data_IF_770943266636
#
_entry.id   IF_770943266636
#
_cell.length_a   1.000
_cell.length_b   1.000
_cell.length_c   1.000
_cell.angle_alpha   90.00
_cell.angle_beta   90.00
_cell.angle_gamma   90.00
#
_symmetry.space_group_name_H-M   'P 1'
#
loop_
_entity.id
_entity.type
_entity.pdbx_description
1 polymer ?
#
# COMPACT_ATOMS: atom_id res chain seq x y z
N UNK A 1 4.79 -13.03 14.10
CA UNK A 1 4.32 -13.84 12.66
C UNK A 1 4.05 -12.79 11.70
N UNK A 2 5.08 -12.69 10.54
CA UNK A 2 4.97 -11.96 9.41
C UNK A 2 3.82 -11.71 8.90
N UNK A 3 3.11 -12.87 8.01
CA UNK A 3 1.92 -13.15 7.42
C UNK A 3 0.78 -12.42 8.08
N UNK A 4 0.61 -12.96 9.70
CA UNK A 4 -0.31 -12.27 10.33
C UNK A 4 -0.11 -10.33 10.52
N UNK A 5 0.72 -9.97 10.69
CA UNK A 5 0.86 -8.63 10.12
C UNK A 5 0.80 -8.11 9.56
N UNK A 6 0.89 -8.77 8.03
CA UNK A 6 0.49 -8.08 6.79
C UNK A 6 -1.23 -8.20 6.67
N UNK A 7 -1.73 -9.78 7.07
CA UNK A 7 -3.38 -9.43 7.07
C UNK A 7 -3.71 -8.15 7.54
N UNK A 8 -3.41 -8.29 9.55
CA UNK A 8 -4.00 -6.89 10.12
C UNK A 8 -3.96 -5.74 9.26
N UNK A 9 -2.69 -5.34 8.66
CA UNK A 9 -2.95 -4.11 7.76
C UNK A 9 -3.53 -3.97 6.84
N UNK A 10 -3.03 -5.15 5.99
CA UNK A 10 -4.39 -5.14 4.57
C UNK A 10 -6.05 -5.43 5.35
N UNK A 11 -6.27 -5.64 6.32
CA UNK A 11 -7.60 -5.66 6.40
C UNK A 11 -8.13 -4.08 7.06
N UNK A 12 -7.45 -3.32 7.30
CA UNK A 12 -8.10 -1.96 7.60
C UNK A 12 -8.45 -1.15 6.39
N UNK A 13 -7.37 -1.17 5.24
CA UNK A 13 -7.80 -1.30 3.95
C UNK A 13 -9.66 -2.13 3.85
N UNK A 14 -9.30 -3.35 4.04
CA UNK A 14 -10.88 -3.99 3.47
C UNK A 14 -11.90 -3.53 4.66
N UNK A 15 -11.62 -3.44 5.86
CA UNK A 15 -12.89 -2.96 6.33
C UNK A 15 -13.34 -1.41 5.81
N UNK A 16 -12.36 -0.69 5.73
CA UNK A 16 -12.81 0.74 5.55
C UNK A 16 -13.13 1.02 3.66
N UNK A 17 -12.68 0.16 3.14
CA UNK A 17 -13.01 0.36 1.65
C UNK A 17 -13.77 -0.95 0.93
N UNK A 18 -13.90 -0.54 -0.66
CA UNK A 18 -14.42 -1.52 -1.39
C UNK A 18 -13.15 -3.13 -1.41
N UNK A 19 -11.95 -1.99 -1.12
CA UNK A 19 -11.06 -3.17 -1.98
C UNK A 19 -11.04 -4.48 -1.51
N UNK A 20 -10.72 -5.19 -2.09
CA UNK A 20 -10.09 -6.80 -1.65
C UNK A 20 -8.88 -7.59 -1.97
N UNK A 21 -8.16 -7.88 -1.06
CA UNK A 21 -6.65 -8.60 -1.25
C UNK A 21 -6.85 -10.17 -1.47
N UNK A 22 -6.44 -10.63 -2.32
CA UNK A 22 -6.28 -12.12 -2.76
C UNK A 22 -4.58 -12.73 -2.95
N UNK A 23 -4.81 -13.63 -1.73
CA UNK A 23 -2.85 -14.13 -2.24
C UNK A 23 -3.38 -14.64 -3.46
N UNK A 24 -2.26 -14.48 -4.30
CA UNK A 24 -1.89 -14.99 -5.77
C UNK A 24 -0.62 -15.39 -6.44
N UNK A 25 0.11 -16.52 -5.78
CA UNK A 25 1.47 -16.37 -6.34
C UNK A 25 1.59 -16.73 -7.65
N UNK A 26 0.46 -16.96 -8.73
CA UNK A 26 0.56 -17.29 -9.96
C UNK A 26 0.81 -15.37 -10.55
N UNK A 27 0.15 -14.43 -10.10
CA UNK A 27 0.07 -13.39 -10.16
C UNK A 27 1.19 -13.05 -11.14
N UNK A 28 1.58 -12.18 -12.36
CA UNK A 28 2.22 -11.29 -12.81
C UNK A 28 2.51 -10.09 -12.64
N UNK A 29 1.33 -9.64 -11.86
CA UNK A 29 1.51 -8.34 -11.55
C UNK A 29 0.97 -7.79 -9.98
N UNK A 30 1.58 -7.92 -9.44
CA UNK A 30 0.52 -7.89 -7.51
C UNK A 30 1.99 -7.04 -6.68
N UNK A 31 1.22 -6.88 -5.86
CA UNK A 31 1.99 -6.29 -4.27
C UNK A 31 2.66 -7.52 -3.67
N UNK A 32 4.14 -7.31 -3.30
CA UNK A 32 4.79 -8.49 -2.81
C UNK A 32 5.26 -8.05 -1.66
N UNK A 33 5.09 -8.27 -0.24
CA UNK A 33 5.55 -8.36 1.38
C UNK A 33 7.10 -8.67 1.28
N UNK A 34 8.04 -8.24 1.36
CA UNK A 34 9.50 -8.35 1.63
C UNK A 34 9.65 -8.01 3.03
N UNK A 35 10.31 -8.77 4.11
CA UNK A 35 10.84 -8.60 5.51
C UNK A 35 12.57 -8.34 5.30
N UNK A 36 12.43 -7.29 5.72
CA UNK A 36 14.15 -7.03 5.95
C UNK A 36 14.65 -6.80 7.11
N UNK A 37 15.88 -6.46 7.21
CA UNK A 37 16.56 -6.42 8.97
C UNK A 37 16.82 -4.79 8.95
N UNK A 38 16.26 -4.06 9.75
CA UNK A 38 16.37 -2.59 9.84
C UNK A 38 14.71 -1.77 10.00
N UNK A 39 15.18 -0.59 9.81
CA UNK A 39 14.37 0.70 10.09
C UNK A 39 13.54 1.26 8.61
N UNK A 40 14.37 0.48 7.68
CA UNK A 40 13.84 1.21 6.21
C UNK A 40 12.22 0.31 6.19
N UNK A 41 11.42 0.91 5.69
CA UNK A 41 10.06 0.79 5.21
C UNK A 41 9.88 1.38 4.16
N UNK A 42 9.70 0.90 2.27
CA UNK A 42 9.21 2.08 1.65
C UNK A 42 8.80 1.17 0.49
N UNK A 43 7.92 1.45 -0.20
CA UNK A 43 7.74 0.86 -1.37
C UNK A 43 8.18 1.39 -2.65
N UNK A 44 8.85 1.13 -4.08
CA UNK A 44 9.66 2.00 -5.03
C UNK A 44 8.89 2.79 -5.78
N UNK A 45 7.55 2.44 -5.96
CA UNK A 45 6.71 2.99 -7.18
C UNK A 45 5.71 2.95 -6.02
N UNK A 46 4.75 4.20 -6.62
CA UNK A 46 3.59 4.90 -5.81
C UNK A 46 2.56 4.81 -7.29
N UNK A 47 0.94 3.66 -6.95
CA UNK A 47 0.08 3.21 -8.14
C UNK A 47 0.89 1.97 -8.82
N UNK A 48 -0.08 1.50 -9.69
CA UNK A 48 0.14 0.32 -10.41
C UNK A 48 1.10 0.50 -11.44
N UNK A 49 2.78 0.04 -11.14
CA UNK A 49 3.68 0.08 -12.41
C UNK A 49 3.59 -1.13 -13.09
N UNK A 50 2.61 -2.28 -12.47
CA UNK A 50 2.96 -3.11 -13.23
C UNK A 50 3.58 -4.22 -12.99
N UNK A 51 3.85 -5.38 -13.14
CA UNK A 51 4.84 -6.58 -12.59
C UNK A 51 4.28 -6.83 -11.08
N UNK A 52 5.55 -7.76 -10.54
CA UNK A 52 5.76 -7.32 -9.25
C UNK A 52 6.28 -6.32 -8.91
N UNK A 53 5.54 -5.36 -7.28
CA UNK A 53 5.79 -4.76 -6.84
C UNK A 53 6.07 -4.61 -5.51
N UNK A 54 7.40 -4.56 -4.63
CA UNK A 54 7.75 -4.72 -3.52
C UNK A 54 7.55 -3.88 -2.59
N UNK A 55 7.08 -4.21 -1.69
CA UNK A 55 6.58 -3.31 -0.27
C UNK A 55 7.73 -3.96 1.07
N UNK A 56 8.91 -3.08 1.10
CA UNK A 56 9.66 -3.72 2.09
C UNK A 56 9.35 -3.29 3.47
N UNK A 57 9.25 -3.99 4.16
CA UNK A 57 8.92 -3.99 5.67
C UNK A 57 10.23 -3.82 6.69
N UNK A 58 10.54 -3.31 7.26
CA UNK A 58 11.70 -3.51 7.80
C UNK A 58 11.65 -3.99 9.38
N UNK A 59 12.43 -4.81 10.32
CA UNK A 59 11.61 -5.51 11.35
C UNK A 59 11.68 -4.39 12.61
N UNK A 60 12.38 -3.32 12.04
CA UNK A 60 11.94 -2.03 13.26
C UNK A 60 10.53 -1.14 13.21
N UNK A 61 9.83 -1.70 12.17
CA UNK A 61 8.56 -1.38 11.65
C UNK A 61 7.69 -1.92 11.32
N UNK A 62 7.57 -3.38 11.65
CA UNK A 62 6.86 -4.31 11.78
C UNK A 62 5.30 -3.89 12.61
N UNK A 63 4.67 -3.39 12.25
CA UNK A 63 3.60 -2.42 12.97
C UNK A 63 2.66 -2.50 11.76
N UNK A 64 1.01 -2.83 11.83
CA UNK A 64 0.32 -3.01 11.22
C UNK A 64 0.13 -1.84 10.41
N UNK A 65 -0.39 -0.72 11.01
CA UNK A 65 -0.39 0.74 10.29
C UNK A 65 1.10 1.37 9.43
N UNK A 66 2.90 0.63 10.02
CA UNK A 66 2.84 0.58 8.36
C UNK A 66 2.51 0.07 6.96
N UNK A 67 2.49 -1.20 7.52
CA UNK A 67 1.88 -2.44 6.30
C UNK A 67 0.78 -1.70 5.39
N UNK A 68 -0.05 -1.08 6.44
CA UNK A 68 -1.00 -0.35 5.66
C UNK A 68 -0.76 1.06 5.18
N UNK A 69 0.04 1.64 5.81
CA UNK A 69 0.85 2.97 4.93
C UNK A 69 1.69 2.38 3.64
N UNK A 70 2.38 1.70 3.41
CA UNK A 70 3.15 1.52 2.36
C UNK A 70 1.89 0.35 1.17
N UNK A 71 1.11 -0.03 1.47
CA UNK A 71 0.24 -0.32 0.37
C UNK A 71 -0.72 0.40 0.22
N UNK A 72 -0.84 1.48 1.16
CA UNK A 72 -1.76 2.93 0.41
C UNK A 72 -0.38 3.77 -0.26
N UNK A 73 0.58 3.52 -0.46
CA UNK A 73 1.76 4.23 -1.29
C UNK A 73 1.79 3.09 -2.74
N UNK A 74 1.46 1.79 -2.69
CA UNK A 74 1.42 0.99 -3.89
C UNK A 74 -0.10 1.03 -4.47
N UNK A 75 -1.64 1.16 -3.73
CA UNK A 75 -2.46 1.95 -4.02
C UNK A 75 -2.45 3.52 -4.98
N UNK A 76 -1.36 4.01 -4.41
CA UNK A 76 -1.38 5.19 -5.58
C UNK A 76 -1.48 6.33 -4.81
N UNK A 77 -1.66 6.53 -2.86
CA UNK A 77 -1.53 7.45 -2.11
C UNK A 77 -0.21 7.69 -1.62
N UNK A 78 -0.33 8.94 -1.96
CA UNK A 78 1.37 9.95 -1.30
C UNK A 78 0.81 10.46 -0.04
N UNK A 79 1.85 10.87 0.23
CA UNK A 79 2.20 11.35 1.82
C UNK A 79 1.25 12.41 1.78
N UNK A 80 0.34 12.83 3.01
CA UNK A 80 -0.55 13.84 3.01
C UNK A 80 0.12 15.29 3.09
N UNK A 81 1.45 15.00 3.05
CA UNK A 81 2.30 16.81 2.88
C UNK A 81 2.99 16.97 1.66
N UNK A 82 2.51 16.10 0.64
CA UNK A 82 2.81 16.36 -1.00
C UNK A 82 1.86 16.51 -1.75
N UNK A 83 0.54 16.47 -0.42
CA UNK A 83 -0.66 16.61 -1.28
C UNK A 83 -0.44 18.24 -2.02
N UNK A 84 -1.36 18.24 -3.77
CA UNK A 84 -0.79 19.28 -4.42
C UNK A 84 -1.48 20.80 -3.54
N UNK A 85 -3.36 20.29 -3.00
CA UNK A 85 -4.02 21.05 -2.40
C UNK A 85 -3.32 22.38 -0.93
N UNK A 86 -1.98 21.95 -0.77
CA UNK A 86 -1.01 23.03 0.14
C UNK A 86 -0.85 24.43 -0.76
N UNK A 87 -0.94 24.07 -2.06
CA UNK A 87 -0.87 25.27 -2.42
C UNK A 87 -1.96 25.92 -3.47
N UNK A 88 -2.57 24.72 -4.21
CA UNK A 88 -3.43 25.21 -5.02
C UNK A 88 -4.87 24.60 -4.73
N UNK A 89 -6.06 25.14 -4.84
CA UNK A 89 -7.32 24.40 -5.07
C UNK A 89 -7.80 23.40 -6.31
N UNK A 90 -6.74 22.01 -6.31
CA UNK A 90 -7.06 21.01 -7.42
C UNK A 90 -6.82 20.04 -6.30
N UNK A 91 -8.51 18.93 -6.81
CA UNK A 91 -8.36 18.06 -6.08
C UNK A 91 -7.99 16.78 -7.03
N UNK A 92 -6.79 16.27 -7.33
CA UNK A 92 -6.41 14.81 -7.23
C UNK A 92 -5.36 13.70 -7.37
N UNK A 93 -6.01 13.18 -6.17
CA UNK A 93 -4.88 12.35 -5.61
C UNK A 93 -5.71 10.83 -7.03
N UNK A 94 -5.31 10.37 -7.92
CA UNK A 94 -5.88 9.20 -8.72
C UNK A 94 -4.79 8.33 -7.94
N UNK A 95 -5.80 7.34 -7.26
CA UNK A 95 -5.67 6.39 -7.00
C UNK A 95 -5.93 5.42 -8.20
N UNK A 96 -5.44 4.32 -8.56
CA UNK A 96 -5.41 3.16 -10.08
C UNK A 96 -6.61 2.15 -9.31
N UNK A 97 -6.87 2.15 -7.70
CA UNK A 97 -7.60 1.41 -7.56
C UNK A 97 -9.25 2.32 -6.77
N UNK A 98 -9.63 2.88 -7.44
CA UNK A 98 -11.16 3.56 -7.33
C UNK A 98 -12.22 2.36 -6.78
N UNK A 99 -12.91 2.53 -5.74
CA UNK A 99 -14.09 1.38 -5.78
C UNK A 99 -14.42 2.48 -6.54
N UNK A 100 -15.53 1.39 -7.64
CA UNK A 100 -16.46 2.03 -8.20
C UNK A 100 -17.74 1.34 -7.81
N UNK A 101 -19.03 2.49 -6.78
CA UNK A 101 -20.12 1.54 -6.45
C UNK A 101 -20.80 0.43 -8.04
N UNK A 102 -20.94 -1.04 -7.74
CA UNK A 102 -21.81 -1.43 -8.50
C UNK A 102 -23.29 -1.00 -8.58
#
# INVERSE_FOLDING_TARGET
NFQNLIRRGIRMWEESTCLRFRENMASRDAIRYVLEKGDSCFTEYIGRNGGHQDIIIGSECAEEYVVAHETGHALGFWHTHQRPDRFDSALEQRSDFFCFPH
#
